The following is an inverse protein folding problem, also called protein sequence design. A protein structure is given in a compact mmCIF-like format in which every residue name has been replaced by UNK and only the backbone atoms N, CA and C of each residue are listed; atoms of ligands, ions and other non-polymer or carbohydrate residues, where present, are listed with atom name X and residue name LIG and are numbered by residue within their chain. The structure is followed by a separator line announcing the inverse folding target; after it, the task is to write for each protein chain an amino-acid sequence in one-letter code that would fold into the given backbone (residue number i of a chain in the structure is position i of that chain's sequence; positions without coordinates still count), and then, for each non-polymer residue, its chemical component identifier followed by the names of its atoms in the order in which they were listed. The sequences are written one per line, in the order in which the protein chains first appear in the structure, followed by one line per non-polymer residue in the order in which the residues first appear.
data_IF_871232374722
#
_entry.id   IF_871232374722
#
_cell.length_a   1.000
_cell.length_b   1.000
_cell.length_c   1.000
_cell.angle_alpha   90.00
_cell.angle_beta   90.00
_cell.angle_gamma   90.00
#
_symmetry.space_group_name_H-M   'P 1'
#
loop_
_entity.id
_entity.type
_entity.pdbx_description
1 polymer ?
#
# COMPACT_ATOMS: atom_id res chain seq x y z
N UNK A 1 46.87 -32.02 7.16
CA UNK A 1 45.55 -31.23 7.48
C UNK A 1 44.99 -30.52 7.85
N UNK A 2 44.72 -29.12 6.95
CA UNK A 2 44.21 -28.12 7.44
C UNK A 2 43.14 -27.88 6.47
N UNK A 3 42.14 -27.13 7.41
CA UNK A 3 40.81 -27.03 6.56
C UNK A 3 40.53 -25.83 5.74
N UNK A 4 40.19 -25.62 4.76
CA UNK A 4 39.93 -24.02 4.47
C UNK A 4 38.67 -23.26 4.72
N UNK A 5 39.15 -22.18 5.51
CA UNK A 5 38.11 -21.16 5.85
C UNK A 5 37.39 -20.69 5.34
N UNK A 6 36.26 -20.98 5.07
CA UNK A 6 35.27 -20.47 4.71
C UNK A 6 34.99 -19.13 5.18
N UNK A 7 35.60 -17.99 4.47
CA UNK A 7 35.23 -16.70 5.15
C UNK A 7 33.25 -15.70 4.36
N UNK A 8 32.69 -15.70 5.75
CA UNK A 8 31.02 -15.56 5.22
C UNK A 8 30.91 -14.60 3.97
N UNK A 9 29.90 -14.72 3.12
CA UNK A 9 29.96 -13.47 2.67
C UNK A 9 29.32 -12.46 3.35
N UNK A 10 29.48 -10.94 3.70
CA UNK A 10 28.69 -9.84 4.57
C UNK A 10 28.10 -10.13 3.98
N UNK A 11 26.41 -10.22 5.12
CA UNK A 11 25.30 -9.79 5.05
C UNK A 11 24.50 -8.84 4.41
N UNK A 12 23.44 -8.61 4.38
CA UNK A 12 22.81 -7.28 3.25
C UNK A 12 23.18 -6.13 3.94
N UNK A 13 23.09 -5.95 5.40
CA UNK A 13 23.35 -4.57 6.52
C UNK A 13 24.76 -4.22 6.19
N UNK A 14 25.99 -5.14 6.25
CA UNK A 14 27.17 -4.49 6.15
C UNK A 14 27.31 -3.85 4.86
N UNK A 15 26.78 -4.24 4.03
CA UNK A 15 26.97 -3.73 2.40
C UNK A 15 26.35 -2.24 2.13
N UNK A 16 25.25 -2.44 3.08
CA UNK A 16 24.55 -1.16 2.87
C UNK A 16 25.31 -0.07 4.08
N UNK A 17 25.72 -0.22 5.16
CA UNK A 17 26.37 0.87 5.98
C UNK A 17 27.92 1.18 5.07
N UNK A 18 28.49 0.24 4.46
CA UNK A 18 29.83 0.80 3.50
C UNK A 18 29.42 1.59 2.00
N UNK A 19 28.10 1.40 1.81
CA UNK A 19 27.52 2.77 0.74
C UNK A 19 27.24 4.19 1.37
N UNK A 20 27.30 4.00 2.61
CA UNK A 20 27.05 5.29 3.91
C UNK A 20 28.75 6.09 3.70
N UNK A 21 29.51 5.35 3.49
CA UNK A 21 30.63 5.78 3.32
C UNK A 21 31.41 6.83 2.19
N UNK A 22 30.01 6.15 1.34
CA UNK A 22 31.04 6.13 -0.69
C UNK A 22 30.24 7.46 -0.80
N UNK A 23 28.37 7.24 -0.60
CA UNK A 23 28.04 8.10 -1.28
C UNK A 23 27.06 9.03 -0.24
N UNK A 24 26.82 9.96 0.24
CA UNK A 24 26.16 9.99 1.34
C UNK A 24 24.71 10.84 1.05
N UNK A 25 24.79 11.86 0.23
CA UNK A 25 23.69 12.53 -0.24
C UNK A 25 22.20 11.64 -1.05
N UNK A 26 22.93 10.37 -1.49
CA UNK A 26 22.39 9.34 -2.16
C UNK A 26 21.19 8.22 -1.40
N UNK A 27 21.67 8.35 0.13
CA UNK A 27 20.54 7.66 1.10
C UNK A 27 19.45 8.18 1.58
N UNK A 28 19.94 9.54 2.00
CA UNK A 28 18.91 10.64 2.26
C UNK A 28 17.50 10.42 2.26
N UNK A 29 17.42 10.41 1.02
CA UNK A 29 15.86 10.04 0.53
C UNK A 29 15.02 8.97 1.50
N UNK A 30 15.96 7.71 1.64
CA UNK A 30 15.52 6.67 2.54
C UNK A 30 15.13 7.16 4.42
N UNK A 31 15.37 8.15 4.47
CA UNK A 31 15.09 8.48 5.99
C UNK A 31 13.59 8.91 5.78
N UNK A 32 13.31 8.99 4.32
CA UNK A 32 11.22 9.01 4.42
C UNK A 32 10.44 7.61 4.46
N UNK A 33 11.27 6.49 4.84
CA UNK A 33 10.73 5.07 4.76
C UNK A 33 10.39 5.73 6.90
N UNK A 34 10.51 6.56 7.45
CA UNK A 34 10.50 6.83 8.87
C UNK A 34 9.12 7.29 9.05
N UNK A 35 8.48 8.16 7.87
CA UNK A 35 7.06 8.86 8.15
C UNK A 35 6.52 8.36 8.32
N UNK A 36 6.28 7.05 7.72
CA UNK A 36 4.82 6.14 8.12
C UNK A 36 4.42 5.28 8.93
N UNK A 37 6.16 5.16 10.55
CA UNK A 37 6.44 4.70 11.01
C UNK A 37 5.60 5.92 12.35
N UNK A 38 5.64 7.30 12.14
CA UNK A 38 5.26 7.96 13.08
C UNK A 38 4.17 8.05 13.75
N UNK A 39 3.38 7.46 13.51
CA UNK A 39 1.91 7.37 14.00
C UNK A 39 1.62 5.77 15.03
N UNK A 40 2.78 5.48 14.53
CA UNK A 40 3.06 4.01 15.60
C UNK A 40 4.01 4.32 16.89
N UNK A 41 4.38 5.58 16.54
CA UNK A 41 5.53 6.10 17.86
C UNK A 41 4.32 6.97 18.70
N UNK A 42 3.46 7.68 18.51
CA UNK A 42 2.53 8.22 19.75
C UNK A 42 1.99 6.91 20.11
N UNK A 43 2.57 6.70 21.44
CA UNK A 43 1.60 5.65 22.51
C UNK A 43 0.63 5.87 22.41
N UNK A 44 0.06 4.73 22.07
CA UNK A 44 -1.42 4.21 22.06
C UNK A 44 -1.70 4.40 23.80
N UNK A 45 -2.21 5.80 23.72
CA UNK A 45 -3.26 6.03 25.62
C UNK A 45 -4.19 4.81 25.54
N UNK A 46 -4.08 3.83 26.21
CA UNK A 46 -4.87 2.54 26.48
C UNK A 46 -6.07 3.19 27.00
N UNK A 47 -7.07 3.05 25.85
CA UNK A 47 -8.96 3.33 25.90
C UNK A 47 -9.29 3.27 27.47
N UNK A 48 -9.03 4.42 28.41
CA UNK A 48 -9.38 3.99 29.80
C UNK A 48 -11.10 4.13 29.76
N UNK A 49 -12.03 2.60 30.28
CA UNK A 49 -13.32 2.25 30.71
C UNK A 49 -13.28 2.88 31.68
N UNK A 50 -14.83 3.54 31.56
CA UNK A 50 -15.13 5.25 32.82
C UNK A 50 -16.09 4.05 33.23
N UNK A 51 -17.11 3.21 32.47
CA UNK A 51 -18.65 3.11 32.70
C UNK A 51 -18.60 1.98 31.90
N UNK A 52 -19.11 0.43 32.67
CA UNK A 52 -19.78 -0.17 31.58
C UNK A 52 -20.76 -1.22 32.99
N UNK A 53 -22.24 -0.55 31.92
CA UNK A 53 -23.23 -0.67 33.32
C UNK A 53 -24.35 -1.03 32.20
N UNK A 54 -25.29 -1.96 33.14
CA UNK A 54 -26.70 -2.51 32.34
C UNK A 54 -27.54 -2.31 33.51
N UNK A 55 -28.83 -1.48 32.58
CA UNK A 55 -29.66 -0.44 32.93
C UNK A 55 -30.85 -1.58 32.80
N UNK A 56 -32.28 -1.02 33.28
CA UNK A 56 -33.65 -1.39 32.43
C UNK A 56 -34.21 -0.27 32.49
N UNK A 57 -34.63 -0.01 31.33
CA UNK A 57 -35.29 1.04 30.81
C UNK A 57 -36.96 0.52 30.96
N UNK A 58 -37.69 1.24 31.46
CA UNK A 58 -39.63 1.00 31.28
C UNK A 58 -39.81 1.93 29.98
N UNK A 59 -40.84 1.68 29.53
CA UNK A 59 -41.56 2.41 28.33
C UNK A 59 -42.38 3.01 28.65
N UNK A 60 -42.33 3.35 29.69
CA UNK A 60 -43.11 4.26 30.53
C UNK A 60 -42.99 5.78 30.55
N UNK A 61 -41.47 5.82 30.38
CA UNK A 61 -41.65 7.42 29.91
C UNK A 61 -40.00 7.95 31.21
N UNK A 62 -40.08 6.77 32.24
CA UNK A 62 -39.15 6.93 33.38
C UNK A 62 -38.01 7.07 32.94
N UNK A 63 -37.45 8.45 33.89
CA UNK A 63 -36.03 8.72 33.44
C UNK A 63 -34.74 7.44 34.44
N UNK A 64 -34.01 7.20 33.74
CA UNK A 64 -32.62 6.04 34.37
C UNK A 64 -31.57 6.95 34.11
N UNK A 65 -30.64 6.45 35.47
CA UNK A 65 -29.29 7.45 35.56
C UNK A 65 -28.32 5.98 35.24
N UNK A 66 -27.25 6.43 34.33
CA UNK A 66 -25.65 5.85 34.88
C UNK A 66 -25.06 6.15 36.21
N UNK A 67 -23.97 5.19 36.39
CA UNK A 67 -23.27 5.70 37.18
C UNK A 67 -22.61 7.02 37.06
N UNK A 68 -22.48 7.95 37.68
CA UNK A 68 -21.61 8.99 37.56
C UNK A 68 -19.86 8.41 37.09
N UNK A 69 -19.45 9.50 36.25
CA UNK A 69 -18.07 8.87 36.17
C UNK A 69 -17.11 10.45 35.93
N UNK A 70 -16.15 10.63 35.71
CA UNK A 70 -15.53 11.74 35.72
C UNK A 70 -14.86 11.92 33.98
N UNK A 71 -14.89 13.01 33.88
CA UNK A 71 -14.26 13.39 32.51
C UNK A 71 -13.57 14.46 32.32
N UNK A 72 -12.28 14.62 31.32
CA UNK A 72 -10.88 15.93 31.48
C UNK A 72 -11.18 16.41 30.23
N UNK A 73 -11.26 17.76 30.16
CA UNK A 73 -11.20 18.60 29.01
C UNK A 73 -10.10 18.26 27.88
N UNK A 74 -8.53 18.23 28.91
CA UNK A 74 -7.84 17.73 27.91
C UNK A 74 -7.29 16.28 28.03
N UNK A 75 -8.17 15.81 28.03
CA UNK A 75 -7.55 14.24 27.45
C UNK A 75 -7.46 14.03 26.21
N UNK A 76 -6.60 12.97 26.14
CA UNK A 76 -5.85 13.04 25.08
C UNK A 76 -6.69 12.01 23.85
N UNK A 77 -7.31 11.88 22.89
CA UNK A 77 -8.59 11.52 22.25
C UNK A 77 -9.87 12.21 22.29
N UNK A 78 -10.95 11.51 22.25
CA UNK A 78 -12.39 11.68 22.23
C UNK A 78 -12.94 10.59 22.96
N UNK A 79 -13.84 10.96 23.80
CA UNK A 79 -14.64 10.17 24.68
C UNK A 79 -15.91 9.32 23.63
N UNK A 80 -15.81 7.89 24.00
CA UNK A 80 -16.92 7.19 23.43
C UNK A 80 -18.14 6.65 24.21
N UNK A 81 -18.92 7.24 23.44
CA UNK A 81 -20.36 6.43 24.00
C UNK A 81 -20.86 5.50 23.14
N UNK A 82 -21.41 4.39 23.62
CA UNK A 82 -21.39 3.29 23.02
C UNK A 82 -23.16 2.57 23.96
N UNK A 83 -24.33 2.53 23.43
CA UNK A 83 -25.27 2.01 24.27
C UNK A 83 -25.64 1.34 23.40
N UNK A 84 -26.48 0.05 24.02
CA UNK A 84 -26.68 -1.10 23.13
C UNK A 84 -28.64 -1.61 23.78
N UNK A 85 -29.32 -1.68 23.04
CA UNK A 85 -30.55 -1.63 23.86
C UNK A 85 -31.26 -2.93 23.15
N UNK A 86 -31.94 -3.90 24.29
CA UNK A 86 -32.67 -5.04 23.65
C UNK A 86 -33.83 -4.86 23.72
N UNK A 87 -33.60 -5.39 21.97
CA UNK A 87 -35.28 -4.54 21.38
C UNK A 87 -36.22 -6.26 21.84
N UNK A 88 -37.19 -5.83 21.64
CA UNK A 88 -38.45 -6.91 20.87
C UNK A 88 -38.21 -7.11 19.71
N UNK A 89 -39.06 -8.41 19.06
CA UNK A 89 -39.17 -8.71 17.59
C UNK A 89 -40.29 -7.61 17.48
N UNK A 90 -40.10 -7.28 16.33
CA UNK A 90 -40.91 -6.14 15.53
C UNK A 90 -41.39 -5.16 16.24
N UNK A 91 -40.43 -4.39 16.86
CA UNK A 91 -40.72 -3.47 17.68
C UNK A 91 -39.67 -2.21 17.08
N UNK A 92 -40.11 -1.10 17.65
CA UNK A 92 -39.43 0.52 17.15
C UNK A 92 -39.21 1.35 18.53
N UNK A 93 -38.16 1.73 18.61
CA UNK A 93 -37.97 2.36 19.72
C UNK A 93 -37.81 4.06 19.45
N UNK A 94 -38.14 5.09 20.48
CA UNK A 94 -37.19 6.57 20.39
C UNK A 94 -36.38 6.60 21.81
N UNK A 95 -35.24 6.39 22.06
CA UNK A 95 -34.35 6.84 23.17
C UNK A 95 -33.91 8.02 23.48
N UNK A 96 -33.74 8.74 24.29
CA UNK A 96 -33.46 9.88 24.34
C UNK A 96 -32.25 9.79 25.05
N UNK A 97 -31.40 10.88 25.20
CA UNK A 97 -29.98 10.81 26.19
C UNK A 97 -28.96 11.61 26.33
N UNK A 98 -28.84 12.23 27.60
CA UNK A 98 -28.62 13.04 27.87
C UNK A 98 -27.35 13.20 29.06
N UNK A 99 -26.03 14.03 28.77
CA UNK A 99 -25.45 14.18 29.60
C UNK A 99 -25.12 15.49 30.28
N UNK A 100 -25.13 14.94 31.55
CA UNK A 100 -25.99 15.99 32.40
C UNK A 100 -24.61 16.22 33.83
N UNK A 101 -24.41 17.24 34.06
CA UNK A 101 -23.15 17.80 34.96
C UNK A 101 -23.80 18.09 36.91
N UNK A 102 -22.86 18.09 37.55
CA UNK A 102 -23.05 18.11 38.76
C UNK A 102 -24.20 19.36 38.90
N UNK A 103 -24.51 20.29 38.57
CA UNK A 103 -25.31 21.24 38.65
C UNK A 103 -26.98 21.02 37.62
N UNK A 104 -26.95 19.51 37.58
CA UNK A 104 -27.79 19.27 36.56
C UNK A 104 -28.43 19.72 35.34
N UNK A 105 -27.23 20.59 34.85
CA UNK A 105 -27.02 21.38 33.25
C UNK A 105 -26.82 20.13 32.03
N UNK A 106 -27.98 20.01 31.38
CA UNK A 106 -27.66 18.98 29.93
C UNK A 106 -26.21 19.83 29.68
N UNK A 107 -25.38 18.94 28.99
CA UNK A 107 -24.25 19.65 28.52
C UNK A 107 -24.34 18.81 26.75
N UNK A 108 -25.21 17.53 26.54
CA UNK A 108 -25.41 17.01 25.31
C UNK A 108 -26.46 16.36 25.46
N UNK A 109 -27.31 16.39 24.52
CA UNK A 109 -28.64 15.78 24.24
C UNK A 109 -28.93 15.30 23.12
N UNK A 110 -28.68 13.83 22.48
CA UNK A 110 -29.01 13.54 21.33
C UNK A 110 -30.57 12.15 21.28
N UNK A 111 -31.33 12.28 20.43
CA UNK A 111 -32.13 11.16 20.70
C UNK A 111 -31.41 10.15 19.02
N UNK A 112 -32.33 8.68 19.87
CA UNK A 112 -32.07 7.74 18.46
C UNK A 112 -32.80 6.81 18.57
N UNK A 113 -33.79 6.67 16.99
CA UNK A 113 -34.51 5.83 16.67
C UNK A 113 -33.87 4.51 16.50
N UNK A 114 -34.37 3.62 16.70
CA UNK A 114 -34.03 2.22 17.06
C UNK A 114 -35.47 1.04 16.75
N UNK A 115 -34.97 0.09 16.02
CA UNK A 115 -35.70 -0.65 15.33
C UNK A 115 -34.66 -2.48 15.56
N UNK A 116 -35.87 -3.12 15.40
CA UNK A 116 -36.10 -4.60 15.33
C UNK A 116 -36.78 -5.60 14.81
N UNK A 117 -36.85 -6.35 13.64
CA UNK A 117 -37.20 -6.81 12.52
C UNK A 117 -37.13 -8.00 12.48
N UNK A 118 -37.95 -9.21 12.23
CA UNK A 118 -37.90 -10.24 12.12
C UNK A 118 -39.38 -10.85 10.81
N UNK A 119 -38.32 -11.20 9.63
CA UNK A 119 -39.64 -11.56 8.30
C UNK A 119 -38.91 -12.95 7.66
N UNK A 120 -39.67 -12.94 6.66
CA UNK A 120 -39.19 -14.40 5.67
C UNK A 120 -38.92 -13.62 4.56
N UNK A 121 -37.69 -13.22 3.53
CA UNK A 121 -37.58 -12.84 2.41
C UNK A 121 -37.90 -14.01 1.59
N UNK A 122 -38.31 -13.70 -0.14
CA UNK A 122 -38.60 -14.80 -0.93
C UNK A 122 -37.87 -13.83 -2.63
N UNK A 123 -36.88 -14.83 -3.03
CA UNK A 123 -36.29 -14.26 -4.28
C UNK A 123 -36.11 -15.02 -5.03
N UNK A 124 -36.18 -15.45 -6.38
CA UNK A 124 -35.61 -15.98 -7.39
C UNK A 124 -36.19 -17.83 -7.08
N UNK A 125 -37.25 -17.60 -6.39
CA UNK A 125 -37.51 -18.98 -5.49
C UNK A 125 -36.91 -19.44 -4.17
N UNK A 126 -35.91 -19.04 -4.17
CA UNK A 126 -35.39 -18.78 -2.62
C UNK A 126 -36.15 -18.59 -1.78
N UNK A 127 -36.39 -19.08 -0.58
CA UNK A 127 -36.91 -18.15 1.05
C UNK A 127 -35.61 -18.96 1.83
N UNK A 128 -35.94 -17.37 2.38
CA UNK A 128 -34.73 -17.32 3.95
C UNK A 128 -35.45 -16.48 4.87
N UNK A 129 -35.26 -16.35 6.15
CA UNK A 129 -35.50 -15.93 7.56
C UNK A 129 -34.50 -14.71 7.67
N UNK A 130 -34.76 -13.46 7.89
CA UNK A 130 -34.04 -12.23 8.51
C UNK A 130 -34.49 -12.25 9.54
N UNK A 131 -33.43 -11.72 10.30
CA UNK A 131 -33.80 -11.13 11.44
C UNK A 131 -32.80 -9.99 11.76
N UNK A 132 -33.06 -8.89 11.53
CA UNK A 132 -32.42 -7.24 11.38
C UNK A 132 -32.36 -6.59 12.56
N UNK A 133 -31.58 -6.01 13.01
CA UNK A 133 -31.83 -4.93 13.83
C UNK A 133 -30.99 -3.49 14.01
N UNK A 134 -31.21 -2.64 14.40
CA UNK A 134 -30.46 -0.82 14.65
C UNK A 134 -30.93 -0.80 16.25
N UNK A 135 -30.04 -1.62 17.17
CA UNK A 135 -30.33 -1.20 18.32
C UNK A 135 -29.27 -0.41 19.45
N UNK A 136 -28.38 0.41 18.83
CA UNK A 136 -27.30 0.30 18.73
C UNK A 136 -26.86 1.52 18.05
N UNK A 137 -26.21 2.78 19.67
CA UNK A 137 -25.62 3.59 18.62
C UNK A 137 -24.19 3.81 19.34
N UNK A 138 -23.62 5.02 18.59
CA UNK A 138 -22.10 5.47 18.85
C UNK A 138 -22.02 6.83 19.09
N UNK A 139 -21.53 7.55 19.82
CA UNK A 139 -21.27 8.90 19.84
C UNK A 139 -19.92 9.37 20.12
N UNK A 140 -19.11 9.85 19.92
CA UNK A 140 -17.97 10.42 19.96
C UNK A 140 -17.97 11.79 20.38
N UNK A 141 -17.43 12.46 21.41
CA UNK A 141 -17.65 13.59 22.00
C UNK A 141 -16.12 14.23 22.62
N UNK A 142 -16.29 15.41 23.17
CA UNK A 142 -15.11 15.79 23.73
C UNK A 142 -16.08 16.87 25.17
N UNK A 143 -15.32 16.48 26.24
CA UNK A 143 -16.58 17.59 27.38
C UNK A 143 -15.72 19.41 26.84
N UNK A 144 -16.39 20.23 27.27
CA UNK A 144 -16.08 21.45 27.50
C UNK A 144 -15.48 21.83 28.79
N UNK A 145 -15.42 21.20 29.83
CA UNK A 145 -15.15 21.14 30.99
C UNK A 145 -14.68 20.20 31.86
N UNK A 146 -13.41 20.03 32.51
CA UNK A 146 -13.94 19.00 33.33
C UNK A 146 -14.30 19.32 34.52
N UNK A 147 -14.91 17.61 35.14
CA UNK A 147 -15.95 17.26 35.99
C UNK A 147 -16.31 16.02 36.08
N UNK A 148 -17.57 16.02 36.95
CA UNK A 148 -18.09 14.73 37.39
C UNK A 148 -19.61 14.92 36.46
N UNK A 149 -19.59 14.04 35.71
CA UNK A 149 -21.30 13.71 34.48
C UNK A 149 -21.97 12.44 34.82
N UNK A 150 -23.22 12.45 34.57
CA UNK A 150 -23.61 11.25 34.62
C UNK A 150 -24.40 10.89 33.45
N UNK A 151 -25.37 9.98 32.41
CA UNK A 151 -26.00 9.88 32.08
C UNK A 151 -27.22 9.76 32.13
N UNK A 152 -28.42 10.01 31.37
CA UNK A 152 -29.89 10.41 31.65
C UNK A 152 -30.62 9.71 30.69
N UNK A 153 -31.27 8.54 30.68
CA UNK A 153 -31.88 8.20 29.45
C UNK A 153 -33.33 7.86 29.52
N UNK A 154 -34.33 7.87 29.00
CA UNK A 154 -35.71 7.91 28.59
C UNK A 154 -35.94 7.21 27.67
N UNK A 155 -36.92 6.71 27.50
CA UNK A 155 -37.67 6.05 26.19
C UNK A 155 -38.47 6.62 26.18
N UNK A 156 -39.06 7.77 24.84
CA UNK A 156 -39.54 8.83 24.84
C UNK A 156 -41.46 7.55 24.34
N UNK A 157 -40.81 6.53 23.26
CA UNK A 157 -42.01 5.67 22.25
C UNK A 157 -41.15 4.62 22.06
N UNK A 158 -42.34 3.31 22.33
CA UNK A 158 -42.06 1.92 21.60
C UNK A 158 -42.97 1.08 21.53
N UNK A 159 -43.22 1.16 20.27
CA UNK A 159 -44.28 0.94 19.46
C UNK A 159 -43.77 -0.54 18.63
N UNK A 160 -45.09 -1.13 18.12
CA UNK A 160 -44.96 -2.43 17.52
C UNK A 160 -45.48 -1.75 16.19
N UNK A 161 -44.84 -2.66 15.30
CA UNK A 161 -45.18 -3.00 13.52
C UNK A 161 -46.16 -1.80 12.90
N UNK A 162 -47.31 -2.31 13.78
CA UNK A 162 -48.77 -1.19 13.81
C UNK A 162 -48.87 -0.11 14.58
N UNK A 163 -48.13 0.66 14.51
CA UNK A 163 -47.93 1.73 15.47
C UNK A 163 -48.62 1.30 16.87
N UNK A 164 -48.57 0.40 17.38
CA UNK A 164 -49.55 0.84 18.93
C UNK A 164 -48.45 0.66 20.06
N UNK A 165 -48.21 1.19 21.21
CA UNK A 165 -47.56 1.12 21.90
C UNK A 165 -47.56 0.14 22.47
N UNK A 166 -46.28 -0.46 22.98
CA UNK A 166 -45.83 -1.77 23.93
C UNK A 166 -45.35 -1.59 25.54
N UNK A 167 -45.73 -1.80 26.35
CA UNK A 167 -45.40 -1.75 27.60
C UNK A 167 -44.76 -2.87 27.96
N UNK A 168 -42.85 -2.79 27.84
CA UNK A 168 -41.87 -3.35 28.44
C UNK A 168 -40.69 -2.78 28.65
N UNK A 169 -40.20 -3.86 29.43
CA UNK A 169 -38.59 -2.83 30.35
C UNK A 169 -37.62 -3.29 29.58
N UNK A 170 -37.63 -2.68 28.59
CA UNK A 170 -36.07 -2.54 27.53
C UNK A 170 -34.67 -2.57 28.28
N UNK A 171 -33.70 -3.96 28.60
CA UNK A 171 -32.41 -3.95 29.23
C UNK A 171 -31.79 -3.06 28.17
N UNK A 172 -30.78 -2.46 28.86
CA UNK A 172 -29.84 -1.11 28.17
C UNK A 172 -28.42 -1.40 28.79
N UNK A 173 -27.33 -2.04 27.90
CA UNK A 173 -26.20 -2.05 28.17
C UNK A 173 -25.32 -0.62 27.43
N UNK A 174 -24.66 0.38 28.83
CA UNK A 174 -23.84 1.41 28.27
C UNK A 174 -22.75 0.96 28.51
N UNK A 175 -21.44 1.46 27.75
CA UNK A 175 -20.09 1.75 27.92
C UNK A 175 -19.65 2.67 27.75
N UNK A 176 -19.03 3.25 28.40
CA UNK A 176 -18.20 4.85 28.20
C UNK A 176 -16.71 4.31 28.81
N UNK A 177 -15.87 4.78 27.59
CA UNK A 177 -14.54 4.74 27.32
C UNK A 177 -14.29 6.25 26.99
N UNK A 178 -12.80 6.86 27.48
CA UNK A 178 -12.46 8.02 27.55
C UNK A 178 -10.89 7.54 26.51
N UNK A 179 -10.06 8.62 26.35
CA UNK A 179 -8.94 8.63 25.58
C UNK A 179 -9.07 7.54 24.13
N UNK A 180 -10.39 7.23 23.62
CA UNK A 180 -10.70 6.29 22.52
C UNK A 180 -9.73 7.29 21.47
N UNK A 181 -9.13 6.28 20.44
CA UNK A 181 -8.65 7.38 19.54
C UNK A 181 -8.68 5.90 18.35
N UNK A 182 -9.10 6.82 17.07
CA UNK A 182 -9.66 5.63 16.15
C UNK A 182 -8.18 4.75 15.35
N UNK A 183 -8.01 3.51 15.49
CA UNK A 183 -7.42 2.69 15.14
C UNK A 183 -7.79 2.56 13.28
N UNK A 184 -8.66 2.72 13.28
CA UNK A 184 -9.25 2.99 11.46
C UNK A 184 -8.10 4.17 10.81
N UNK A 185 -8.13 4.75 11.22
CA UNK A 185 -7.39 6.42 11.22
C UNK A 185 -5.65 5.93 11.09
N UNK A 186 -5.98 5.28 12.21
CA UNK A 186 -3.87 5.23 11.98
C UNK A 186 -3.39 4.46 11.12
N UNK A 187 -4.12 3.01 10.78
CA UNK A 187 -4.33 2.13 9.81
C UNK A 187 -4.45 2.71 8.39
N UNK A 188 -4.69 3.57 8.37
CA UNK A 188 -5.29 4.57 6.97
C UNK A 188 -4.24 5.32 6.92
N UNK A 189 -3.49 6.64 8.06
CA UNK A 189 -2.65 7.17 7.90
C UNK A 189 -1.18 6.38 7.48
N UNK A 190 -1.16 5.37 8.04
CA UNK A 190 -0.07 4.45 7.87
C UNK A 190 0.52 4.26 6.17
N UNK A 191 -0.77 3.43 5.27
CA UNK A 191 -1.15 3.32 4.31
C UNK A 191 -0.62 3.91 3.47
N UNK A 192 -1.59 5.28 3.91
CA UNK A 192 -0.75 6.49 2.39
C UNK A 192 0.44 6.91 2.41
N UNK A 193 0.66 7.21 4.04
CA UNK A 193 1.94 7.97 3.71
C UNK A 193 3.13 7.22 3.40
N UNK A 194 2.73 5.46 3.76
CA UNK A 194 3.25 4.49 3.06
C UNK A 194 3.93 4.40 1.48
N UNK A 195 2.67 4.44 0.94
CA UNK A 195 2.32 4.76 -0.53
C UNK A 195 3.18 6.12 -1.18
N UNK A 196 3.01 7.30 -0.75
CA UNK A 196 3.46 8.61 -0.82
C UNK A 196 5.14 8.47 -0.67
N UNK A 197 5.28 7.84 0.49
CA UNK A 197 7.05 7.21 0.40
C UNK A 197 7.58 6.36 -0.79
N UNK A 198 6.86 5.70 -1.31
CA UNK A 198 7.35 4.43 -2.09
C UNK A 198 6.66 5.16 -3.55
N UNK A 199 6.77 6.19 -3.94
CA UNK A 199 5.95 7.18 -5.01
C UNK A 199 7.09 8.34 -4.74
N UNK A 200 7.52 8.73 -3.44
CA UNK A 200 8.85 9.80 -4.00
C UNK A 200 10.01 8.94 -3.99
N UNK A 201 10.34 7.80 -3.35
CA UNK A 201 11.37 6.57 -3.73
C UNK A 201 11.64 6.42 -4.93
N UNK A 202 10.47 6.19 -5.71
CA UNK A 202 10.56 5.92 -7.09
C UNK A 202 10.98 6.56 -7.98
N UNK A 203 10.46 8.10 -7.68
CA UNK A 203 10.96 9.31 -8.42
C UNK A 203 12.44 9.78 -8.26
N UNK A 204 13.00 9.24 -7.37
CA UNK A 204 14.41 9.54 -6.51
C UNK A 204 15.08 8.85 -7.40
N UNK A 205 15.21 7.08 -7.27
CA UNK A 205 16.35 5.94 -7.50
C UNK A 205 15.69 5.52 -8.65
N UNK A 206 14.24 5.62 -9.34
CA UNK A 206 14.13 4.91 -10.66
C UNK A 206 13.72 5.78 -11.94
N UNK A 207 14.25 7.27 -11.52
CA UNK A 207 13.86 8.24 -12.81
C UNK A 207 15.46 8.73 -13.24
N UNK A 208 15.90 8.17 -14.21
CA UNK A 208 16.95 8.06 -15.38
C UNK A 208 16.30 8.85 -15.48
N UNK A 209 16.92 10.38 -16.37
CA UNK A 209 16.33 10.94 -17.80
C UNK A 209 16.77 9.83 -18.99
N UNK A 210 15.12 9.52 -19.56
CA UNK A 210 15.72 9.04 -20.59
C UNK A 210 16.23 9.53 -22.09
N UNK A 211 17.38 8.79 -22.49
CA UNK A 211 17.61 9.54 -23.75
C UNK A 211 17.08 9.11 -25.27
N UNK A 212 17.12 7.62 -25.34
CA UNK A 212 16.13 7.65 -25.93
C UNK A 212 15.76 6.16 -25.90
N UNK A 213 14.63 5.66 -26.64
CA UNK A 213 14.02 4.54 -26.17
C UNK A 213 12.56 4.02 -27.45
N UNK A 214 12.28 3.03 -27.31
CA UNK A 214 11.08 2.47 -28.20
C UNK A 214 11.36 1.14 -28.31
N UNK A 215 9.86 -0.01 -28.76
CA UNK A 215 10.13 -0.95 -29.80
C UNK A 215 10.65 -0.67 -30.71
N UNK A 216 12.03 -1.53 -31.17
CA UNK A 216 12.88 -1.43 -32.83
C UNK A 216 12.69 -2.73 -32.71
N UNK A 217 12.89 -3.01 -34.57
CA UNK A 217 12.54 -3.95 -35.11
C UNK A 217 14.19 -4.70 -35.31
N UNK A 218 15.05 -3.55 -35.81
CA UNK A 218 16.64 -3.45 -35.94
C UNK A 218 17.24 -2.86 -34.81
N UNK A 219 18.34 -3.75 -34.31
CA UNK A 219 19.31 -3.42 -32.97
C UNK A 219 20.43 -2.70 -33.82
N UNK A 220 20.88 -2.56 -35.12
CA UNK A 220 21.89 -2.11 -35.54
C UNK A 220 21.55 -0.59 -35.86
N UNK A 221 20.44 -0.57 -36.51
CA UNK A 221 19.55 0.96 -37.14
C UNK A 221 19.29 1.85 -35.59
N UNK A 222 18.53 1.03 -34.66
CA UNK A 222 18.73 1.79 -33.26
C UNK A 222 19.80 2.38 -32.65
N UNK A 223 20.75 1.50 -32.98
CA UNK A 223 22.41 2.08 -32.67
C UNK A 223 23.07 2.89 -33.17
N UNK A 224 22.21 3.45 -34.43
CA UNK A 224 22.56 4.91 -35.16
C UNK A 224 22.31 6.28 -34.31
N UNK A 225 20.54 5.87 -33.97
CA UNK A 225 19.95 7.03 -33.08
C UNK A 225 20.67 7.81 -31.43
N UNK A 226 21.39 6.44 -30.87
CA UNK A 226 21.98 6.66 -29.60
C UNK A 226 22.94 7.63 -29.77
N UNK A 227 23.58 8.19 -30.55
CA UNK A 227 24.53 9.42 -30.77
C UNK A 227 23.85 10.76 -29.84
N UNK A 228 24.41 11.23 -28.74
CA UNK A 228 23.83 12.07 -27.83
C UNK A 228 25.01 12.54 -26.69
N UNK A 229 24.52 13.46 -26.38
CA UNK A 229 25.64 14.19 -25.28
C UNK A 229 24.78 13.54 -23.82
N UNK A 230 25.87 12.96 -23.29
CA UNK A 230 25.11 12.17 -21.91
C UNK A 230 26.19 12.84 -20.88
N UNK A 231 25.36 13.01 -19.45
CA UNK A 231 25.70 13.68 -18.60
C UNK A 231 26.92 12.72 -17.52
N UNK A 232 28.26 13.49 -17.11
CA UNK A 232 28.64 12.53 -16.05
C UNK A 232 27.53 11.61 -14.71
N UNK A 233 28.19 10.16 -15.04
CA UNK A 233 27.14 9.72 -13.80
C UNK A 233 26.92 8.39 -14.69
N UNK A 234 25.92 7.37 -13.94
CA UNK A 234 25.77 6.58 -14.13
C UNK A 234 24.64 6.33 -15.38
N UNK A 235 24.71 5.82 -16.68
CA UNK A 235 24.09 5.56 -17.84
C UNK A 235 23.61 3.91 -17.83
N UNK A 236 22.34 4.16 -17.72
CA UNK A 236 21.53 2.71 -17.97
C UNK A 236 21.24 2.04 -19.39
N UNK A 237 21.51 0.98 -19.95
CA UNK A 237 20.93 0.31 -21.02
C UNK A 237 20.14 -0.58 -20.56
N UNK A 238 18.89 -0.42 -20.73
CA UNK A 238 17.89 -1.33 -20.81
C UNK A 238 17.41 -2.21 -21.78
N UNK A 239 17.54 -3.77 -21.86
CA UNK A 239 16.80 -4.22 -23.30
C UNK A 239 16.09 -5.25 -22.86
N UNK A 240 14.81 -5.32 -23.68
CA UNK A 240 13.81 -6.65 -23.03
C UNK A 240 13.55 -7.19 -24.69
N UNK A 241 13.24 -8.10 -25.37
CA UNK A 241 13.03 -8.59 -26.76
C UNK A 241 12.48 -9.87 -26.54
N UNK A 242 11.22 -9.90 -27.74
CA UNK A 242 11.06 -11.43 -27.52
C UNK A 242 11.57 -11.92 -28.86
N UNK A 243 11.28 -13.51 -29.15
CA UNK A 243 11.59 -14.39 -30.44
C UNK A 243 10.56 -15.35 -30.20
N UNK A 244 9.70 -15.32 -31.32
CA UNK A 244 8.36 -16.48 -31.96
C UNK A 244 9.52 -17.32 -32.77
N UNK A 245 9.01 -18.35 -32.66
CA UNK A 245 9.20 -19.74 -33.28
C UNK A 245 8.17 -20.03 -34.94
N UNK A 246 9.31 -19.95 -36.11
CA UNK A 246 9.13 -19.81 -37.50
C UNK A 246 8.48 -20.94 -37.95
N UNK A 247 8.91 -22.31 -36.91
CA UNK A 247 8.64 -23.23 -37.52
C UNK A 247 7.82 -23.99 -36.93
N UNK A 248 6.44 -25.32 -36.96
CA UNK A 248 5.39 -26.14 -36.40
C UNK A 248 6.14 -26.81 -35.48
N UNK A 249 7.19 -27.76 -36.12
CA UNK A 249 8.06 -28.33 -36.06
C UNK A 249 9.28 -27.95 -35.06
N UNK A 250 10.12 -27.81 -33.68
CA UNK A 250 10.85 -27.51 -33.12
C UNK A 250 11.01 -28.13 -32.22
N UNK A 251 12.17 -28.03 -32.01
CA UNK A 251 13.15 -28.90 -30.53
C UNK A 251 14.59 -27.98 -29.83
N UNK A 252 13.80 -26.87 -29.49
CA UNK A 252 14.69 -26.40 -28.68
C UNK A 252 14.71 -26.47 -26.85
N UNK A 253 16.15 -25.85 -26.59
CA UNK A 253 16.37 -25.57 -25.27
C UNK A 253 15.61 -24.41 -24.33
N UNK A 254 15.40 -24.73 -23.21
CA UNK A 254 14.68 -24.10 -22.52
C UNK A 254 15.34 -22.36 -22.45
N UNK A 255 16.52 -22.40 -22.54
CA UNK A 255 16.96 -21.68 -21.89
C UNK A 255 18.24 -21.71 -23.23
N UNK A 256 18.41 -20.31 -23.94
CA UNK A 256 18.73 -20.41 -24.95
C UNK A 256 20.23 -18.85 -25.16
N UNK A 257 21.56 -19.46 -25.01
CA UNK A 257 22.45 -17.98 -25.00
C UNK A 257 22.73 -17.51 -26.19
N UNK A 258 22.37 -16.09 -26.39
CA UNK A 258 22.30 -15.00 -27.63
C UNK A 258 23.35 -14.08 -27.15
N UNK A 259 24.86 -13.81 -27.77
CA UNK A 259 25.72 -13.04 -27.89
C UNK A 259 25.08 -11.70 -28.07
N UNK A 260 25.27 -10.57 -27.27
CA UNK A 260 24.98 -9.18 -27.74
C UNK A 260 26.63 -8.43 -27.87
N UNK A 261 26.95 -8.29 -28.77
CA UNK A 261 28.00 -7.27 -29.12
C UNK A 261 27.82 -6.02 -28.91
N UNK A 262 28.70 -5.16 -27.81
CA UNK A 262 28.25 -3.65 -27.50
C UNK A 262 29.39 -3.08 -27.94
N UNK A 263 29.36 -2.13 -28.57
CA UNK A 263 30.63 -1.15 -28.68
C UNK A 263 30.32 0.12 -28.22
N UNK A 264 30.88 1.31 -27.44
CA UNK A 264 30.57 2.54 -26.95
C UNK A 264 31.86 3.67 -27.84
N UNK A 265 31.40 4.20 -28.78
CA UNK A 265 32.47 5.05 -28.97
C UNK A 265 32.02 6.25 -28.35
N UNK A 266 33.45 7.31 -28.83
CA UNK A 266 33.16 9.04 -28.51
C UNK A 266 32.56 9.74 -29.85
N UNK A 267 32.03 10.90 -29.67
CA UNK A 267 31.89 11.61 -30.39
C UNK A 267 32.53 11.95 -32.02
N UNK A 268 33.65 11.47 -31.61
CA UNK A 268 34.70 11.13 -33.01
C UNK A 268 34.54 10.28 -33.16
N UNK A 269 33.51 8.76 -33.08
CA UNK A 269 33.64 7.76 -33.64
C UNK A 269 34.93 6.63 -33.46
N UNK A 270 36.10 7.20 -32.05
CA UNK A 270 36.72 6.47 -31.53
C UNK A 270 36.18 5.39 -30.34
N UNK A 271 36.15 3.96 -30.61
CA UNK A 271 36.05 3.26 -29.72
C UNK A 271 36.26 3.08 -28.32
N UNK A 272 35.02 3.67 -27.21
CA UNK A 272 35.68 3.75 -25.96
C UNK A 272 35.46 2.49 -25.26
N UNK A 273 34.90 1.75 -25.11
CA UNK A 273 34.28 0.06 -24.59
C UNK A 273 33.94 -0.93 -25.58
N UNK A 274 34.74 -2.09 -25.40
CA UNK A 274 33.62 -3.10 -26.52
C UNK A 274 33.54 -4.15 -25.12
N UNK A 275 32.77 -4.58 -25.71
CA UNK A 275 32.15 -5.96 -24.82
C UNK A 275 31.27 -7.06 -25.67
N UNK A 276 31.54 -8.52 -25.68
CA UNK A 276 30.57 -9.18 -25.75
C UNK A 276 30.08 -10.19 -24.51
N UNK A 277 28.48 -9.71 -24.60
CA UNK A 277 27.80 -10.13 -23.45
C UNK A 277 26.85 -11.62 -23.85
N UNK A 278 27.10 -12.50 -23.03
CA UNK A 278 25.74 -13.34 -23.28
C UNK A 278 24.84 -13.19 -22.79
N UNK A 279 23.39 -12.85 -23.51
CA UNK A 279 22.42 -12.92 -23.00
C UNK A 279 21.51 -14.16 -22.68
N UNK A 280 20.36 -14.44 -21.99
CA UNK A 280 19.85 -15.80 -21.70
C UNK A 280 18.67 -15.29 -22.40
N UNK A 281 18.17 -16.27 -23.62
CA UNK A 281 16.58 -16.57 -24.05
C UNK A 281 15.85 -17.37 -22.96
N UNK A 282 15.29 -17.16 -22.19
CA UNK A 282 13.96 -17.50 -21.65
C UNK A 282 12.86 -18.29 -21.95
N UNK A 283 12.62 -19.48 -22.71
CA UNK A 283 11.17 -19.71 -22.83
C UNK A 283 9.93 -19.51 -21.83
N UNK A 284 8.92 -18.94 -22.07
CA UNK A 284 7.78 -18.21 -21.69
C UNK A 284 6.58 -19.83 -22.11
N UNK A 285 6.20 -20.21 -21.38
CA UNK A 285 4.43 -20.69 -21.35
C UNK A 285 3.90 -19.73 -21.67
N UNK A 286 2.89 -19.62 -22.97
CA UNK A 286 1.82 -18.95 -23.14
C UNK A 286 0.91 -19.24 -21.98
N UNK A 287 0.12 -17.42 -21.33
CA UNK A 287 -1.00 -18.27 -20.39
C UNK A 287 -2.31 -18.55 -21.40
N UNK A 288 -2.22 -18.83 -22.74
CA UNK A 288 -3.84 -18.93 -23.43
C UNK A 288 -3.47 -20.47 -24.28
N UNK A 289 -4.75 -21.08 -24.30
CA UNK A 289 -4.01 -22.35 -25.22
C UNK A 289 -3.39 -21.92 -27.11
N UNK A 290 -3.85 -21.28 -27.21
CA UNK A 290 -3.87 -20.44 -28.86
C UNK A 290 -2.67 -19.71 -29.36
N UNK A 291 -1.97 -19.47 -27.99
CA UNK A 291 -0.59 -18.55 -28.10
C UNK A 291 1.20 -19.47 -28.60
N UNK A 292 1.62 -19.43 -29.45
CA UNK A 292 2.69 -20.46 -29.78
C UNK A 292 3.54 -20.08 -28.30
N UNK A 293 4.74 -20.90 -27.85
CA UNK A 293 5.53 -20.47 -26.47
C UNK A 293 6.60 -19.47 -27.69
N UNK A 294 6.63 -18.51 -26.84
CA UNK A 294 8.08 -18.04 -26.85
C UNK A 294 9.15 -17.28 -26.46
N UNK A 295 10.47 -17.17 -26.71
CA UNK A 295 11.69 -16.95 -25.65
C UNK A 295 11.38 -15.23 -25.55
N UNK A 296 12.03 -15.14 -24.47
CA UNK A 296 12.16 -13.69 -23.62
C UNK A 296 13.36 -13.07 -22.97
N UNK A 297 14.20 -12.04 -23.46
CA UNK A 297 15.05 -12.11 -22.65
C UNK A 297 14.87 -10.79 -21.83
N UNK A 298 16.05 -10.40 -20.76
CA UNK A 298 15.71 -9.23 -20.17
C UNK A 298 17.10 -8.46 -19.53
N UNK A 299 17.39 -7.77 -20.18
CA UNK A 299 18.73 -7.26 -19.85
C UNK A 299 19.16 -5.58 -19.09
N UNK A 300 19.51 -5.19 -18.11
CA UNK A 300 20.13 -4.47 -17.91
C UNK A 300 21.52 -3.84 -17.54
N UNK A 301 22.01 -3.14 -18.25
CA UNK A 301 23.44 -2.57 -18.27
C UNK A 301 23.61 -1.35 -17.85
N UNK A 302 24.87 -1.11 -16.83
CA UNK A 302 25.23 -0.25 -16.19
C UNK A 302 26.48 0.44 -16.36
N UNK A 303 26.79 1.84 -17.07
CA UNK A 303 28.11 2.71 -17.50
C UNK A 303 28.35 3.35 -16.74
N UNK A 304 29.32 3.85 -15.88
CA UNK A 304 29.79 4.87 -15.52
C UNK A 304 30.48 5.75 -16.68
N UNK A 305 30.14 6.65 -16.97
CA UNK A 305 30.26 7.85 -17.69
C UNK A 305 31.48 9.13 -17.41
N UNK A 306 32.53 9.40 -17.45
CA UNK A 306 32.89 9.91 -15.89
C UNK A 306 32.98 11.68 -16.28
N UNK A 307 32.45 12.07 -17.58
CA UNK A 307 32.73 13.52 -17.93
C UNK A 307 31.32 13.86 -18.68
N UNK A 308 30.99 15.02 -18.89
CA UNK A 308 29.87 15.20 -19.88
C UNK A 308 30.45 15.02 -21.18
N UNK A 309 30.02 13.87 -22.61
CA UNK A 309 30.55 13.55 -23.44
C UNK A 309 29.88 13.08 -24.67
N UNK A 310 29.80 13.23 -25.93
CA UNK A 310 28.67 12.81 -26.60
C UNK A 310 29.49 11.19 -26.84
N UNK A 311 28.22 10.58 -26.85
CA UNK A 311 28.56 9.06 -26.90
C UNK A 311 27.84 8.52 -28.01
N UNK A 312 28.17 7.19 -28.72
CA UNK A 312 27.19 6.48 -29.23
C UNK A 312 26.95 4.73 -28.92
N UNK A 313 26.10 4.58 -28.63
CA UNK A 313 25.72 2.88 -28.09
C UNK A 313 25.57 2.40 -29.64
N UNK A 314 26.87 1.39 -30.14
CA UNK A 314 26.77 0.18 -31.11
C UNK A 314 26.60 -1.22 -30.50
N UNK A 315 25.05 -1.62 -30.70
CA UNK A 315 24.98 -2.84 -30.30
C UNK A 315 24.54 -3.87 -31.57
N UNK A 316 24.49 -4.70 -31.66
CA UNK A 316 24.60 -6.06 -32.56
C UNK A 316 24.48 -7.35 -31.66
N UNK A 317 23.23 -7.88 -32.41
CA UNK A 317 22.68 -9.61 -31.65
C UNK A 317 22.14 -9.54 -33.13
N UNK A 318 22.56 -11.66 -33.04
CA UNK A 318 21.32 -12.16 -34.21
C UNK A 318 20.21 -11.99 -34.20
N UNK A 319 19.50 -11.88 -35.32
CA UNK A 319 18.39 -11.72 -35.65
C UNK A 319 17.13 -13.27 -35.69
N UNK A 320 18.35 -14.14 -36.29
CA UNK A 320 17.78 -15.08 -35.93
C UNK A 320 18.64 -16.26 -35.40
N UNK A 321 18.22 -17.09 -34.83
CA UNK A 321 18.79 -18.45 -33.69
C UNK A 321 17.96 -19.34 -34.33
N UNK A 322 19.00 -20.34 -34.66
CA UNK A 322 17.78 -21.63 -35.22
C UNK A 322 16.74 -21.71 -36.15
N UNK A 323 15.41 -21.60 -35.19
CA UNK A 323 14.29 -21.68 -35.89
C UNK A 323 13.74 -20.54 -35.24
N UNK A 324 14.57 -19.58 -34.24
CA UNK A 324 13.83 -18.36 -33.19
C UNK A 324 14.36 -17.14 -34.39
N UNK A 325 13.03 -16.61 -34.58
CA UNK A 325 12.99 -15.30 -35.22
C UNK A 325 12.97 -14.24 -34.84
N UNK A 326 13.43 -13.08 -33.83
CA UNK A 326 13.01 -11.83 -33.38
C UNK A 326 11.84 -11.41 -33.68
N UNK A 327 11.00 -10.97 -33.10
CA UNK A 327 9.29 -10.45 -33.54
C UNK A 327 9.91 -9.21 -32.82
N UNK A 328 10.73 -8.45 -31.92
CA UNK A 328 10.61 -7.63 -31.25
C UNK A 328 11.91 -6.79 -30.04
N UNK A 329 12.20 -5.83 -29.99
CA UNK A 329 13.13 -5.32 -28.81
C UNK A 329 12.99 -3.74 -28.57
N UNK A 330 12.38 -3.72 -27.24
CA UNK A 330 12.42 -2.59 -26.53
C UNK A 330 13.65 -2.36 -25.70
N UNK A 331 13.85 -0.99 -26.43
CA UNK A 331 14.76 -0.22 -26.12
C UNK A 331 14.98 1.03 -25.37
N UNK A 332 15.51 1.43 -23.83
CA UNK A 332 15.66 1.80 -23.25
C UNK A 332 17.15 2.67 -22.38
N UNK A 333 17.07 3.49 -22.83
CA UNK A 333 18.70 4.09 -22.78
C UNK A 333 18.15 5.38 -21.99
N UNK A 334 18.80 5.57 -21.09
CA UNK A 334 18.74 6.45 -19.58
C UNK A 334 20.60 6.94 -18.97
N UNK A 335 20.19 8.73 -18.86
CA UNK A 335 21.48 9.27 -18.08
C UNK A 335 20.96 9.29 -17.07
N UNK A 336 21.39 9.95 -16.22
CA UNK A 336 21.74 10.35 -14.40
C UNK A 336 20.94 9.26 -13.71
N UNK A 337 21.19 8.38 -13.85
CA UNK A 337 20.27 6.95 -13.28
C UNK A 337 20.77 6.56 -11.88
N UNK A 338 20.33 7.22 -10.80
CA UNK A 338 20.34 6.63 -9.34
C UNK A 338 20.02 5.23 -9.34
N UNK A 339 20.75 4.77 -8.34
CA UNK A 339 19.82 3.48 -7.25
C UNK A 339 20.42 3.62 -5.97
N UNK A 340 19.57 2.80 -4.89
CA UNK A 340 18.88 1.99 -4.24
C UNK A 340 20.44 0.67 -3.61
N UNK A 341 20.38 0.23 -4.90
CA UNK A 341 21.08 -1.15 -4.58
C UNK A 341 22.51 -0.90 -5.25
N UNK A 342 23.42 -1.73 -5.18
CA UNK A 342 24.95 -1.98 -5.73
C UNK A 342 24.55 -2.21 -7.12
N UNK A 343 25.23 -1.36 -7.96
CA UNK A 343 25.15 -1.58 -9.19
C UNK A 343 26.03 -2.41 -10.09
N UNK A 344 26.39 -3.06 -10.76
CA UNK A 344 27.41 -3.77 -11.38
C UNK A 344 27.77 -2.56 -12.28
N UNK A 345 28.44 -1.81 -12.24
CA UNK A 345 29.21 -0.71 -12.95
C UNK A 345 30.22 -0.94 -14.02
N UNK A 346 30.10 -1.03 -15.24
CA UNK A 346 31.43 -0.55 -16.23
C UNK A 346 31.91 0.60 -16.68
N UNK A 347 33.43 0.44 -16.49
CA UNK A 347 34.20 1.91 -16.58
C UNK A 347 33.79 1.93 -18.35
N UNK A 348 33.21 3.20 -18.91
CA UNK A 348 33.66 4.07 -19.81
C UNK A 348 35.40 4.77 -20.08
N UNK A 349 36.01 4.10 -20.57
CA UNK A 349 37.46 5.01 -20.77
C UNK A 349 37.45 6.03 -21.00
#
# INVERSE_FOLDING_TARGET
MDAPFFMAQPSGLHKFFQSFKQQPLLLWPLLSLLIPLWPSFSEPLPSRQLVNQELTLPSTGEVRFSKPFVLEENAAGAVRLVTFVGLPVNAVVSISTELIDTTNQVVLAFDKEGWRERGIWQEEGQTGIYDESDNSYKVFFRPNKSGQYRLRFAVDGLEDRAGQPIKANLPLRVDIQDQYIDQGLYSWTFWISLAIVLLFLNSVYCQGRRRFGGRIDDLLEASTLTRMNYEKGVIMLKLNGRFEVTTSHYTLARVIPLPLELGIADGNGKLLHTETINIYLERKSASDEDDPPFWRFKTRLFFFNPDLQSLRFRLSMPERVDVLEQEWIDFDLRDRVVSILPLKIRRIG
#
